data_IF_167919270234
#
_entry.id   IF_167919270234
#
_cell.length_a   1.000
_cell.length_b   1.000
_cell.length_c   1.000
_cell.angle_alpha   90.00
_cell.angle_beta   90.00
_cell.angle_gamma   90.00
#
_symmetry.space_group_name_H-M   'P 1'
#
loop_
_entity.id
_entity.type
_entity.pdbx_description
1 polymer ?
#
# COMPACT_ATOMS: atom_id res chain seq x y z
N UNK A 1 23.06 -16.28 21.17
CA UNK A 1 22.06 -17.06 20.90
C UNK A 1 20.85 -16.58 21.36
N UNK A 2 20.16 -15.62 21.14
CA UNK A 2 18.55 -15.42 21.45
C UNK A 2 17.70 -16.10 21.26
N UNK A 3 16.89 -17.25 21.72
CA UNK A 3 16.09 -17.80 21.45
C UNK A 3 14.81 -16.83 20.80
N UNK A 4 14.75 -17.26 19.80
CA UNK A 4 13.32 -16.90 18.74
C UNK A 4 12.05 -17.02 19.40
N UNK A 5 11.69 -16.39 20.74
CA UNK A 5 10.14 -16.99 20.94
C UNK A 5 9.40 -17.73 19.76
N UNK A 6 8.98 -18.22 20.03
CA UNK A 6 8.21 -19.08 19.13
C UNK A 6 6.72 -18.94 19.61
N UNK A 7 6.12 -17.36 19.64
CA UNK A 7 5.02 -16.99 20.08
C UNK A 7 3.78 -17.28 18.61
N UNK A 8 3.50 -18.48 18.36
CA UNK A 8 2.70 -19.28 17.77
C UNK A 8 1.40 -18.28 17.31
N UNK A 9 1.56 -17.96 16.14
CA UNK A 9 0.56 -17.01 16.13
C UNK A 9 -0.93 -17.68 15.43
N UNK A 10 -1.93 -16.80 16.68
CA UNK A 10 -3.14 -17.46 16.24
C UNK A 10 -3.87 -17.70 15.11
N UNK A 11 -4.66 -17.90 14.52
CA UNK A 11 -5.96 -17.34 13.70
C UNK A 11 -6.41 -15.81 13.14
N UNK A 12 -6.55 -15.60 14.71
CA UNK A 12 -6.93 -14.10 14.54
C UNK A 12 -5.85 -13.05 14.32
N UNK A 13 -4.75 -13.43 14.43
CA UNK A 13 -3.47 -12.84 14.70
C UNK A 13 -2.76 -12.62 13.15
N UNK A 14 -3.15 -13.78 12.52
CA UNK A 14 -2.86 -13.58 11.20
C UNK A 14 -4.11 -13.28 9.73
N UNK A 15 -5.35 -13.27 10.57
CA UNK A 15 -6.01 -12.26 9.98
C UNK A 15 -6.02 -10.81 10.15
N UNK A 16 -5.58 -10.60 11.29
CA UNK A 16 -5.59 -8.89 11.38
C UNK A 16 -3.90 -8.51 10.77
N UNK A 17 -3.22 -9.47 10.49
CA UNK A 17 -2.02 -9.04 9.35
C UNK A 17 -2.44 -9.39 7.92
N UNK A 18 -3.86 -9.40 7.32
CA UNK A 18 -3.71 -9.52 6.17
C UNK A 18 -4.92 -8.16 6.01
N UNK A 19 -3.99 -7.90 4.44
CA UNK A 19 -5.23 -6.77 3.95
C UNK A 19 -5.59 -7.18 2.69
N UNK A 20 -7.33 -7.68 2.97
CA UNK A 20 -7.84 -8.10 1.57
C UNK A 20 -8.44 -7.21 0.87
N UNK A 21 -8.50 -7.34 -0.65
CA UNK A 21 -8.59 -6.51 -1.77
C UNK A 21 -9.74 -6.64 -2.98
N UNK A 22 -10.22 -5.71 -3.46
CA UNK A 22 -11.12 -5.95 -4.51
C UNK A 22 -10.40 -4.40 -5.71
N UNK A 23 -9.48 -4.70 -6.18
CA UNK A 23 -9.05 -4.58 -7.04
C UNK A 23 -9.28 -4.64 -8.70
N UNK A 24 -10.05 -5.89 -8.94
CA UNK A 24 -9.84 -6.43 -10.26
C UNK A 24 -10.23 -4.88 -11.50
N UNK A 25 -10.01 -5.05 -12.42
CA UNK A 25 -10.62 -3.92 -12.92
C UNK A 25 -12.30 -4.16 -13.16
N UNK A 26 -12.88 -5.33 -13.40
CA UNK A 26 -14.11 -5.87 -13.38
C UNK A 26 -14.69 -5.96 -12.13
N UNK A 27 -14.07 -5.48 -10.96
CA UNK A 27 -14.73 -6.13 -9.66
C UNK A 27 -15.93 -4.82 -9.59
N UNK A 28 -16.98 -5.09 -9.01
CA UNK A 28 -18.50 -4.48 -8.78
C UNK A 28 -18.69 -4.08 -6.79
N UNK A 29 -19.72 -3.64 -6.96
CA UNK A 29 -20.59 -3.43 -5.52
C UNK A 29 -20.48 -4.93 -4.89
N UNK A 30 -21.11 -5.90 -5.42
CA UNK A 30 -21.33 -7.51 -5.12
C UNK A 30 -19.96 -7.18 -4.70
N UNK A 31 -18.96 -7.28 -5.06
CA UNK A 31 -17.29 -7.95 -4.76
C UNK A 31 -17.54 -6.99 -3.32
N UNK A 32 -17.51 -5.67 -3.57
CA UNK A 32 -16.62 -5.12 -2.14
C UNK A 32 -17.85 -5.62 -1.42
N UNK A 33 -18.86 -5.69 -0.86
CA UNK A 33 -20.06 -5.82 -0.29
C UNK A 33 -19.59 -6.95 0.68
N UNK A 34 -18.90 -8.33 -0.25
CA UNK A 34 -18.54 -9.84 -0.05
C UNK A 34 -17.34 -9.39 0.68
N UNK A 35 -16.50 -8.70 0.55
CA UNK A 35 -15.34 -8.13 1.31
C UNK A 35 -15.44 -7.62 2.13
N UNK A 36 -16.64 -6.53 2.55
CA UNK A 36 -17.40 -5.74 3.77
C UNK A 36 -17.34 -6.88 5.25
N UNK A 37 -18.45 -8.07 4.23
CA UNK A 37 -18.72 -9.33 4.99
C UNK A 37 -17.61 -9.53 5.65
N UNK A 38 -16.77 -10.15 5.05
CA UNK A 38 -15.60 -11.53 5.86
C UNK A 38 -14.88 -10.49 6.32
N UNK A 39 -14.56 -8.83 5.89
CA UNK A 39 -14.10 -8.01 7.00
C UNK A 39 -14.24 -7.92 8.89
N UNK A 40 -15.73 -8.04 8.42
CA UNK A 40 -16.33 -8.33 9.82
C UNK A 40 -16.31 -9.30 10.19
N UNK A 41 -16.23 -10.32 9.25
CA UNK A 41 -16.65 -11.75 10.35
C UNK A 41 -15.48 -12.30 10.81
N UNK A 42 -13.86 -12.00 9.66
CA UNK A 42 -12.54 -12.64 10.35
C UNK A 42 -11.81 -11.73 11.01
N UNK A 43 -11.85 -10.44 11.47
CA UNK A 43 -11.47 -8.84 12.26
C UNK A 43 -9.93 -8.29 11.06
N UNK A 44 -9.83 -8.37 10.01
CA UNK A 44 -8.95 -8.22 9.22
C UNK A 44 -8.63 -6.84 9.24
N UNK A 45 -7.39 -6.59 9.48
CA UNK A 45 -6.93 -5.48 10.18
C UNK A 45 -6.49 -4.25 9.29
N UNK A 46 -6.61 -4.22 7.80
CA UNK A 46 -7.13 -3.53 7.09
C UNK A 46 -7.63 -3.83 5.38
N UNK A 47 -8.35 -2.97 4.86
CA UNK A 47 -8.91 -3.61 3.92
C UNK A 47 -8.79 -2.76 2.41
N UNK A 48 -8.96 -3.22 0.86
CA UNK A 48 -8.69 -2.31 0.03
C UNK A 48 -9.75 -2.27 -1.35
N UNK A 49 -10.21 -0.77 -1.69
CA UNK A 49 -11.42 -1.08 -2.99
C UNK A 49 -10.11 -0.10 -3.81
N UNK A 50 -11.04 0.41 -4.97
CA UNK A 50 -11.16 1.65 -5.91
C UNK A 50 -11.42 2.93 -5.25
N UNK A 51 -11.27 3.93 -5.43
CA UNK A 51 -11.60 4.59 -4.58
C UNK A 51 -13.27 5.30 -4.64
N UNK A 52 -13.87 5.17 -5.88
CA UNK A 52 -14.93 4.74 -6.35
C UNK A 52 -15.97 4.10 -4.85
N UNK A 53 -15.37 3.62 -4.67
CA UNK A 53 -16.15 2.50 -3.24
C UNK A 53 -16.28 2.89 -1.92
N UNK A 54 -15.03 4.19 -1.72
CA UNK A 54 -14.56 4.53 -0.17
C UNK A 54 -15.74 5.22 0.62
N UNK A 55 -16.39 5.75 0.07
CA UNK A 55 -17.53 6.36 0.72
C UNK A 55 -18.84 5.22 1.02
N UNK A 56 -18.86 3.87 0.57
CA UNK A 56 -19.69 2.54 0.65
C UNK A 56 -18.66 2.17 1.67
N UNK A 57 -17.42 1.81 1.97
CA UNK A 57 -16.90 1.47 2.89
C UNK A 57 -16.67 2.09 3.93
N UNK A 58 -16.49 3.44 4.56
CA UNK A 58 -16.34 4.41 5.03
C UNK A 58 -16.01 3.65 6.97
N UNK A 59 -17.22 2.66 7.20
CA UNK A 59 -16.63 2.14 8.72
C UNK A 59 -16.04 1.24 8.27
N UNK A 60 -15.39 0.74 7.52
CA UNK A 60 -14.48 -0.19 7.54
C UNK A 60 -13.07 0.00 6.88
N UNK A 61 -12.74 1.11 6.47
CA UNK A 61 -11.87 1.73 5.12
C UNK A 61 -10.90 2.36 6.72
N UNK A 62 -10.05 1.15 6.59
CA UNK A 62 -8.63 1.60 7.04
C UNK A 62 -7.27 1.95 6.23
N UNK A 63 -7.47 1.17 4.57
CA UNK A 63 -6.91 1.37 3.88
C UNK A 63 -6.91 2.21 2.62
N UNK A 64 -6.33 3.02 1.97
CA UNK A 64 -6.38 3.92 0.78
C UNK A 64 -5.23 3.81 0.09
N UNK A 65 -5.36 3.58 -1.32
CA UNK A 65 -3.77 3.36 -2.39
C UNK A 65 -3.66 5.26 -3.27
N UNK A 66 -2.59 5.30 -3.38
CA UNK A 66 -2.63 6.52 -3.64
C UNK A 66 -1.52 6.29 -5.23
N UNK A 67 -1.92 6.91 -6.54
CA UNK A 67 -1.01 6.30 -7.32
C UNK A 67 -1.45 4.78 -7.91
N UNK A 68 -1.99 4.45 -7.37
CA UNK A 68 -2.27 2.86 -7.98
C UNK A 68 -3.38 2.62 -9.22
N UNK A 69 -2.71 1.65 -9.85
CA UNK A 69 -1.36 0.79 -9.63
C UNK A 69 -0.26 0.90 -10.41
N UNK A 70 -0.14 2.31 -11.13
CA UNK A 70 1.15 2.34 -12.00
C UNK A 70 2.30 3.27 -11.25
N UNK A 71 1.99 3.87 -9.97
CA UNK A 71 3.13 4.81 -9.32
C UNK A 71 3.26 6.14 -10.47
N UNK A 72 3.21 6.14 -11.73
CA UNK A 72 3.20 7.21 -12.28
C UNK A 72 2.37 8.59 -12.52
N UNK A 73 1.84 8.96 -11.65
CA UNK A 73 1.87 9.86 -11.35
C UNK A 73 2.17 10.97 -10.66
N UNK A 74 2.85 12.75 -10.92
CA UNK A 74 3.40 13.70 -10.34
C UNK A 74 3.01 13.63 -9.07
N UNK A 75 4.36 13.88 -8.00
CA UNK A 75 4.30 14.08 -6.54
C UNK A 75 2.74 14.87 -6.15
N UNK A 76 2.62 15.83 -6.88
CA UNK A 76 1.30 16.76 -6.82
C UNK A 76 0.54 16.06 -6.66
N UNK A 77 -0.52 15.45 -7.71
CA UNK A 77 -1.28 14.31 -7.95
C UNK A 77 -1.17 13.28 -6.26
N UNK A 78 -0.15 12.85 -6.29
CA UNK A 78 0.25 11.98 -4.90
C UNK A 78 -0.40 12.41 -3.69
N UNK A 79 0.17 13.75 -3.23
CA UNK A 79 -0.17 15.05 -2.21
C UNK A 79 -1.69 15.35 -2.80
N UNK A 80 -2.31 15.93 -3.60
CA UNK A 80 -4.05 15.88 -3.66
C UNK A 80 -4.99 14.13 -3.37
N UNK A 81 -4.09 13.10 -3.89
CA UNK A 81 -5.30 11.57 -3.45
C UNK A 81 -4.70 11.42 -1.94
N UNK A 82 -3.61 12.10 -1.77
CA UNK A 82 -3.33 11.91 0.06
C UNK A 82 -4.21 12.82 1.00
N UNK A 83 -4.28 14.05 0.72
CA UNK A 83 -5.12 15.35 1.58
C UNK A 83 -7.03 14.53 0.92
N UNK A 84 -7.04 14.19 -0.19
CA UNK A 84 -8.74 13.50 -0.38
C UNK A 84 -8.82 12.77 0.41
N UNK A 85 -7.92 11.40 0.95
CA UNK A 85 -8.36 10.41 1.79
C UNK A 85 -8.02 10.31 2.55
N UNK A 86 -6.99 11.05 2.95
CA UNK A 86 -7.20 10.96 4.71
C UNK A 86 -7.89 11.45 5.58
N UNK A 87 -9.27 12.37 4.58
CA UNK A 87 -10.11 12.46 5.19
C UNK A 87 -11.34 11.23 5.81
N UNK A 88 -10.90 9.68 5.18
CA UNK A 88 -11.28 8.64 5.65
C UNK A 88 -10.83 7.79 6.77
N UNK A 89 -10.06 8.97 7.48
CA UNK A 89 -8.88 8.87 8.75
C UNK A 89 -8.47 7.15 8.74
N UNK A 90 -7.80 6.94 7.73
CA UNK A 90 -7.12 5.33 7.00
C UNK A 90 -6.15 5.13 8.14
N UNK A 91 -6.13 3.82 8.85
CA UNK A 91 -5.32 3.36 9.52
C UNK A 91 -3.85 3.16 8.47
N UNK A 92 -3.95 2.86 7.35
CA UNK A 92 -2.92 2.68 6.28
C UNK A 92 -3.15 3.32 4.99
N UNK A 93 -1.85 3.48 4.41
CA UNK A 93 -1.65 4.30 3.16
C UNK A 93 -0.72 3.49 2.13
N UNK A 94 -1.24 2.99 1.24
CA UNK A 94 -0.51 2.48 0.02
C UNK A 94 0.03 2.96 -1.10
N UNK A 95 1.18 3.89 -0.68
CA UNK A 95 1.59 4.35 -2.10
C UNK A 95 2.34 3.34 -2.50
N UNK A 96 1.98 3.79 -4.22
CA UNK A 96 3.27 3.27 -5.56
C UNK A 96 4.24 4.02 -5.89
N UNK A 97 5.78 3.73 -5.94
CA UNK A 97 6.78 4.41 -6.25
C UNK A 97 6.58 4.62 -8.04
N UNK A 98 7.44 5.74 -7.90
CA UNK A 98 7.18 6.15 -8.94
C UNK A 98 9.25 4.98 -10.04
N UNK A 99 8.44 4.01 -10.96
CA UNK A 99 9.47 2.60 -10.81
C UNK A 99 10.11 3.62 -12.24
N UNK A 100 9.90 4.41 -13.18
CA UNK A 100 10.54 4.85 -14.20
C UNK A 100 11.19 5.64 -13.44
N UNK A 101 11.37 6.69 -12.80
CA UNK A 101 12.14 8.00 -11.89
C UNK A 101 13.31 6.80 -11.46
N UNK A 102 12.73 5.57 -10.80
CA UNK A 102 13.89 4.62 -9.67
C UNK A 102 14.72 4.19 -11.63
N UNK A 103 14.25 3.69 -12.48
CA UNK A 103 14.81 2.97 -13.51
C UNK A 103 15.65 3.79 -14.10
N UNK A 104 15.96 5.58 -14.09
CA UNK A 104 16.22 6.48 -14.68
C UNK A 104 17.22 7.03 -13.31
N UNK A 105 17.53 6.24 -12.63
CA UNK A 105 18.61 6.90 -11.38
C UNK A 105 17.78 8.13 -10.94
N UNK A 106 16.91 7.88 -10.84
CA UNK A 106 16.30 9.57 -10.22
C UNK A 106 15.91 9.50 -8.79
N UNK A 107 17.36 9.17 -7.93
CA UNK A 107 16.80 8.42 -6.29
C UNK A 107 16.51 9.21 -5.72
N UNK A 108 16.96 10.76 -5.64
CA UNK A 108 16.39 12.04 -4.72
C UNK A 108 14.93 12.20 -4.75
N UNK A 109 14.74 12.07 -6.76
CA UNK A 109 13.01 12.38 -7.21
C UNK A 109 12.31 11.61 -6.31
N UNK A 110 12.72 10.01 -6.10
CA UNK A 110 12.01 8.86 -5.31
C UNK A 110 11.32 9.29 -3.80
N UNK A 111 12.83 9.61 -3.37
CA UNK A 111 12.77 9.74 -2.00
C UNK A 111 12.11 11.02 -1.57
N UNK A 112 11.91 12.08 -2.65
CA UNK A 112 10.64 13.45 -2.35
C UNK A 112 9.75 13.33 -2.59
N UNK A 113 9.31 12.48 -3.59
CA UNK A 113 7.87 11.72 -3.74
C UNK A 113 7.76 11.27 -2.67
N UNK A 114 8.19 10.37 -1.84
CA UNK A 114 8.03 9.66 -0.88
C UNK A 114 7.64 10.12 0.33
N UNK A 115 8.30 11.34 0.78
CA UNK A 115 8.25 12.34 1.57
C UNK A 115 7.52 12.98 1.93
N UNK A 116 6.71 13.67 0.63
CA UNK A 116 5.52 14.74 0.11
C UNK A 116 4.54 14.02 0.49
N UNK A 117 4.25 12.62 0.74
CA UNK A 117 3.36 11.68 0.82
C UNK A 117 3.39 11.86 1.89
N UNK A 118 4.45 11.50 3.03
CA UNK A 118 4.91 11.41 4.34
C UNK A 118 4.32 11.77 4.86
N UNK A 119 4.37 13.33 4.56
CA UNK A 119 4.21 14.54 5.02
C UNK A 119 2.64 14.81 5.39
N UNK A 120 2.00 14.32 4.68
CA UNK A 120 0.23 14.61 4.73
C UNK A 120 -0.14 13.19 5.52
N UNK A 121 0.75 12.08 5.66
CA UNK A 121 0.28 11.32 6.55
C UNK A 121 0.56 10.64 7.36
N UNK A 122 1.53 11.86 8.38
CA UNK A 122 1.53 11.86 9.65
C UNK A 122 0.62 10.91 10.87
N UNK A 123 0.72 10.05 11.47
CA UNK A 123 0.22 9.42 12.21
C UNK A 123 -0.61 7.80 11.88
N UNK A 124 -0.03 7.94 10.20
CA UNK A 124 -0.63 6.80 9.42
C UNK A 124 -0.01 6.24 9.22
N UNK A 125 0.10 4.23 9.26
CA UNK A 125 1.05 3.51 8.43
C UNK A 125 1.34 3.79 6.80
N UNK A 126 2.40 4.02 6.69
CA UNK A 126 2.74 4.62 4.90
C UNK A 126 3.29 2.99 4.65
N UNK A 127 3.14 2.36 3.75
CA UNK A 127 3.47 1.38 2.70
C UNK A 127 3.88 1.80 1.27
N UNK A 128 4.72 1.52 0.63
CA UNK A 128 5.04 1.76 -0.59
C UNK A 128 5.51 1.08 -1.29
N UNK A 129 4.83 0.70 -2.25
CA UNK A 129 4.70 -0.55 -3.24
C UNK A 129 5.65 -0.45 -4.44
N UNK A 130 6.93 -0.91 -4.37
CA UNK A 130 8.15 -1.17 -5.22
C UNK A 130 7.71 -2.12 -6.23
N UNK A 131 6.86 -2.57 -6.41
CA UNK A 131 6.65 -3.26 -7.63
C UNK A 131 7.72 -4.18 -8.45
N UNK A 132 8.36 -5.18 -6.99
CA UNK A 132 9.34 -5.71 -7.47
C UNK A 132 9.51 -6.96 -8.73
N UNK A 133 8.34 -6.99 -9.37
CA UNK A 133 8.26 -7.86 -10.06
C UNK A 133 9.08 -7.01 -11.44
N UNK A 134 8.89 -5.83 -11.74
CA UNK A 134 9.75 -5.18 -12.77
C UNK A 134 11.29 -4.64 -12.79
N UNK A 135 11.74 -5.25 -11.22
CA UNK A 135 13.12 -4.87 -10.98
C UNK A 135 13.96 -5.91 -11.07
N UNK A 136 15.53 -5.51 -10.95
CA UNK A 136 16.27 -6.43 -10.35
C UNK A 136 16.96 -6.36 -9.26
N UNK A 137 17.43 -7.36 -8.79
CA UNK A 137 17.99 -7.95 -7.24
C UNK A 137 18.78 -6.49 -6.80
N UNK A 138 19.60 -5.19 -7.82
CA UNK A 138 19.90 -4.28 -7.30
C UNK A 138 19.02 -3.22 -7.18
N UNK A 139 18.19 -3.07 -8.10
CA UNK A 139 16.67 -1.91 -7.79
C UNK A 139 15.83 -2.47 -6.62
N UNK A 140 15.77 -3.56 -6.34
CA UNK A 140 15.19 -3.98 -5.14
C UNK A 140 15.72 -3.11 -3.91
N UNK A 141 16.94 -3.60 -3.90
CA UNK A 141 17.74 -3.24 -2.54
C UNK A 141 17.87 -1.41 -2.68
N UNK A 142 18.15 -0.93 -3.56
CA UNK A 142 18.39 0.30 -4.18
C UNK A 142 16.41 0.77 -3.34
N UNK A 143 15.63 0.37 -3.77
CA UNK A 143 14.22 0.58 -4.06
C UNK A 143 13.79 0.64 -2.20
N UNK A 144 13.79 -0.46 -1.72
CA UNK A 144 13.49 -1.01 -0.12
C UNK A 144 14.82 0.50 0.51
N UNK A 145 16.00 0.94 0.49
CA UNK A 145 16.58 1.99 0.81
C UNK A 145 15.88 3.15 0.93
N UNK A 146 15.43 3.76 -0.64
CA UNK A 146 15.02 4.53 -0.85
C UNK A 146 13.46 4.71 0.07
N UNK A 147 12.95 3.95 0.20
CA UNK A 147 11.54 3.69 1.13
C UNK A 147 12.29 4.33 2.26
N UNK A 148 12.89 3.63 3.06
CA UNK A 148 13.47 4.18 4.63
C UNK A 148 13.81 5.42 4.12
N UNK A 149 14.27 6.36 3.05
CA UNK A 149 15.18 6.87 2.96
C UNK A 149 13.75 8.34 3.07
N UNK A 150 12.98 8.09 2.49
CA UNK A 150 11.76 8.43 2.46
C UNK A 150 10.76 8.39 3.33
N UNK A 151 11.07 8.00 4.47
CA UNK A 151 10.28 8.32 5.99
C UNK A 151 8.96 6.89 6.13
N UNK A 152 8.91 6.13 4.73
CA UNK A 152 7.55 4.94 5.17
C UNK A 152 8.01 3.55 5.69
N UNK A 153 6.83 3.26 6.66
CA UNK A 153 6.75 2.26 7.57
C UNK A 153 7.43 1.14 7.26
N UNK A 154 6.75 0.95 5.57
CA UNK A 154 6.96 -0.65 5.02
C UNK A 154 7.37 -0.17 3.50
N UNK A 155 7.95 -1.84 3.22
CA UNK A 155 7.85 -1.52 1.65
C UNK A 155 6.87 -2.78 1.15
N UNK A 156 6.33 -2.92 0.37
CA UNK A 156 4.99 -3.46 0.11
C UNK A 156 5.59 -4.03 -1.76
N UNK A 157 5.52 -5.89 -1.96
CA UNK A 157 5.97 -6.21 -2.91
C UNK A 157 5.91 -5.48 -4.44
N UNK A 158 4.55 -5.54 -4.50
CA UNK A 158 3.96 -5.71 -5.70
C UNK A 158 1.93 -5.43 -5.57
N UNK A 159 1.77 -4.63 -6.76
CA UNK A 159 0.34 -4.26 -6.83
C UNK A 159 -0.48 -5.55 -6.59
N UNK A 160 -0.08 -6.64 -7.56
CA UNK A 160 -0.93 -7.47 -7.86
C UNK A 160 -1.35 -7.37 -9.58
N UNK A 161 -0.87 -6.43 -10.00
CA UNK A 161 -0.98 -6.23 -11.61
C UNK A 161 -0.16 -6.62 -12.58
N UNK A 162 1.16 -6.14 -12.15
CA UNK A 162 2.21 -7.16 -12.91
C UNK A 162 1.97 -8.17 -13.11
N UNK A 163 2.68 -8.87 -14.32
CA UNK A 163 2.81 -10.29 -14.75
C UNK A 163 3.95 -10.87 -13.74
N UNK A 164 3.49 -11.74 -13.44
CA UNK A 164 4.11 -12.81 -12.14
C UNK A 164 4.25 -12.96 -10.84
N UNK A 165 4.89 -13.68 -10.48
CA UNK A 165 4.52 -13.66 -8.58
C UNK A 165 6.08 -13.35 -7.89
N UNK A 166 5.89 -11.86 -6.85
CA UNK A 166 7.28 -11.85 -5.95
C UNK A 166 7.28 -12.84 -4.91
N UNK A 167 8.45 -13.44 -5.27
CA UNK A 167 9.29 -14.31 -4.72
C UNK A 167 9.75 -14.29 -3.39
#
# INVERSE_FOLDING_TARGET
MEEIRKDVLNLKDIAYMMDPSVLKLDSCLEDVEAMIADCRKYSFGTCFAWPCYYERMYELLKGVSLAFPSGQESTYIKQVQAELFMKYEPAEVDMVMNIGLLKSGKFDACVEDIRAVRELTKGTSLKVIIEAMLLSDEEIRTACKLVGEGGANYVKTGTGFSVGNPT
#
